data_IF_542022189792
#
_entry.id   IF_542022189792
#
_cell.length_a   1.000
_cell.length_b   1.000
_cell.length_c   1.000
_cell.angle_alpha   90.00
_cell.angle_beta   90.00
_cell.angle_gamma   90.00
#
_symmetry.space_group_name_H-M   'P 1'
#
loop_
_entity.id
_entity.type
_entity.pdbx_description
1 polymer ?
#
# COMPACT_ATOMS: atom_id res chain seq x y z
N UNK A 1 5.69 -13.20 24.86
CA UNK A 1 5.79 -13.37 26.24
C UNK A 1 4.09 -12.07 27.04
N UNK A 2 3.54 -11.81 26.29
CA UNK A 2 2.04 -10.85 26.50
C UNK A 2 1.45 -12.43 27.17
N UNK A 3 1.25 -13.71 26.48
CA UNK A 3 0.55 -14.46 26.55
C UNK A 3 0.76 -15.24 27.34
N UNK A 4 0.23 -15.70 28.74
CA UNK A 4 0.50 -16.69 29.85
C UNK A 4 1.64 -18.00 29.26
N UNK A 5 1.84 -18.87 29.96
CA UNK A 5 2.84 -19.97 29.86
C UNK A 5 1.87 -20.89 29.44
N UNK A 6 0.43 -20.86 29.53
CA UNK A 6 -0.35 -22.12 29.14
C UNK A 6 -0.66 -22.07 28.18
N UNK A 7 0.34 -20.88 26.72
CA UNK A 7 -0.70 -20.59 26.06
C UNK A 7 -0.62 -22.01 24.48
N UNK A 8 -0.90 -22.32 23.90
CA UNK A 8 -0.84 -23.54 23.23
C UNK A 8 -0.33 -22.59 21.51
N UNK A 9 1.04 -22.79 21.26
CA UNK A 9 1.47 -22.48 19.96
C UNK A 9 1.17 -23.24 18.40
N UNK A 10 -0.02 -22.99 17.79
CA UNK A 10 -0.11 -23.73 16.29
C UNK A 10 0.54 -22.59 15.02
N UNK A 11 1.53 -23.31 14.86
CA UNK A 11 2.19 -22.62 13.60
C UNK A 11 1.95 -23.65 12.55
N UNK A 12 1.38 -22.98 11.57
CA UNK A 12 1.49 -23.48 10.10
C UNK A 12 2.75 -22.59 9.50
N UNK A 13 2.68 -22.81 8.20
CA UNK A 13 3.54 -23.14 6.85
C UNK A 13 3.04 -21.33 6.82
N UNK A 14 3.65 -20.49 6.21
CA UNK A 14 3.64 -19.00 5.91
C UNK A 14 3.62 -18.64 4.50
N UNK A 15 4.13 -19.63 3.47
CA UNK A 15 4.24 -19.74 2.26
C UNK A 15 2.69 -20.42 1.77
N UNK A 16 2.23 -20.12 0.72
CA UNK A 16 0.90 -20.51 0.29
C UNK A 16 1.24 -20.96 -1.00
N UNK A 17 1.18 -22.43 -1.12
CA UNK A 17 0.79 -23.03 -2.18
C UNK A 17 0.15 -22.62 -3.64
N UNK A 18 -1.21 -22.04 -3.58
CA UNK A 18 -1.35 -20.94 -4.23
C UNK A 18 -1.15 -20.07 -4.92
N UNK A 19 -0.23 -19.16 -4.62
CA UNK A 19 0.61 -17.87 -4.90
C UNK A 19 2.00 -18.42 -5.85
N UNK A 20 1.53 -17.80 -6.66
CA UNK A 20 2.65 -17.84 -7.89
C UNK A 20 3.68 -16.57 -8.15
N UNK A 21 4.60 -16.48 -7.57
CA UNK A 21 5.39 -14.96 -7.70
C UNK A 21 6.30 -15.15 -8.71
N UNK A 22 6.32 -14.01 -9.01
CA UNK A 22 7.33 -12.60 -10.41
C UNK A 22 7.64 -12.16 -9.96
N UNK A 23 8.90 -11.68 -10.31
CA UNK A 23 9.61 -10.18 -10.58
C UNK A 23 9.93 -9.99 -12.03
N UNK A 24 9.56 -8.93 -12.55
CA UNK A 24 10.18 -8.67 -13.90
C UNK A 24 10.52 -6.86 -13.68
N UNK A 25 11.86 -7.19 -13.41
CA UNK A 25 12.93 -6.09 -13.25
C UNK A 25 13.51 -5.48 -14.60
N UNK A 26 13.98 -3.74 -14.22
CA UNK A 26 14.65 -3.63 -15.76
C UNK A 26 14.00 -2.78 -16.40
N UNK A 27 12.67 -2.72 -15.85
CA UNK A 27 11.61 -1.51 -16.87
C UNK A 27 11.87 -0.23 -16.48
N UNK A 28 11.78 0.72 -17.29
CA UNK A 28 11.40 2.13 -16.86
C UNK A 28 10.34 2.31 -16.63
N UNK A 29 10.01 3.86 -15.45
CA UNK A 29 8.40 3.99 -15.19
C UNK A 29 7.34 4.13 -16.63
N UNK A 30 7.44 4.33 -17.15
CA UNK A 30 6.74 4.43 -18.57
C UNK A 30 6.17 2.94 -18.96
N UNK A 31 7.68 2.23 -19.67
CA UNK A 31 7.91 0.50 -19.45
C UNK A 31 6.85 -0.13 -18.65
N UNK A 32 6.74 0.06 -16.91
CA UNK A 32 6.33 -0.77 -16.31
C UNK A 32 4.86 -0.81 -16.30
N UNK A 33 4.29 0.62 -16.72
CA UNK A 33 2.70 1.08 -16.92
C UNK A 33 2.14 0.71 -18.31
N UNK A 34 2.98 0.68 -19.33
CA UNK A 34 2.83 0.19 -20.31
C UNK A 34 2.47 -1.66 -20.73
N UNK A 35 3.40 -2.18 -19.91
CA UNK A 35 3.44 -3.39 -19.29
C UNK A 35 2.20 -4.10 -18.73
N UNK A 36 1.85 -3.42 -17.83
CA UNK A 36 1.29 -3.75 -16.57
C UNK A 36 -0.41 -3.37 -17.69
N UNK A 37 -0.74 -2.78 -18.47
CA UNK A 37 -2.00 -1.97 -19.44
C UNK A 37 -1.88 -2.99 -20.27
N UNK A 38 -1.32 -3.60 -21.11
CA UNK A 38 -0.78 -4.71 -22.22
C UNK A 38 -1.05 -5.93 -21.00
N UNK A 39 -1.12 -6.38 -19.98
CA UNK A 39 -0.95 -7.85 -19.43
C UNK A 39 -2.03 -7.48 -18.53
N UNK A 40 -2.72 -6.59 -17.81
CA UNK A 40 -3.91 -6.96 -16.86
C UNK A 40 -4.78 -7.68 -17.22
N UNK A 41 -5.27 -7.91 -18.20
CA UNK A 41 -6.73 -8.48 -19.24
C UNK A 41 -6.25 -10.15 -18.71
N UNK A 42 -5.03 -10.46 -18.56
CA UNK A 42 -4.24 -12.05 -18.76
C UNK A 42 -4.67 -12.54 -16.78
N UNK A 43 -4.18 -11.56 -15.87
CA UNK A 43 -4.97 -12.09 -14.96
C UNK A 43 -6.35 -12.13 -14.56
N UNK A 44 -6.33 -13.86 -14.14
CA UNK A 44 -7.38 -14.24 -13.98
C UNK A 44 -8.40 -13.44 -12.45
N UNK A 45 -9.87 -13.34 -12.49
CA UNK A 45 -10.52 -12.68 -11.61
C UNK A 45 -10.35 -11.11 -11.30
N UNK A 46 -10.25 -11.05 -10.38
CA UNK A 46 -10.28 -9.46 -10.01
C UNK A 46 -9.00 -9.31 -9.26
N UNK A 47 -8.00 -8.26 -8.83
CA UNK A 47 -7.26 -8.43 -8.26
C UNK A 47 -6.61 -6.43 -7.63
N UNK A 48 -5.61 -6.40 -7.16
CA UNK A 48 -5.16 -5.21 -6.26
C UNK A 48 -3.55 -5.14 -7.15
N UNK A 49 -3.32 -3.67 -7.72
CA UNK A 49 -2.37 -3.13 -7.98
C UNK A 49 -1.93 -2.32 -7.40
N UNK A 50 -1.07 -2.29 -6.35
CA UNK A 50 0.13 -1.26 -5.12
C UNK A 50 1.11 -0.40 -6.11
N UNK A 51 0.70 0.65 -5.54
CA UNK A 51 1.58 1.71 -6.01
C UNK A 51 2.43 2.71 -4.77
N UNK A 52 3.33 2.99 -4.87
CA UNK A 52 3.96 3.91 -3.71
C UNK A 52 3.76 5.12 -3.48
N UNK A 53 2.86 5.74 -4.28
CA UNK A 53 2.09 7.22 -4.06
C UNK A 53 0.84 7.38 -4.67
N UNK A 54 -0.04 8.20 -4.29
CA UNK A 54 -1.21 8.74 -4.62
C UNK A 54 -1.46 8.92 -6.32
N UNK A 55 -0.19 9.84 -6.64
CA UNK A 55 -0.29 10.05 -7.76
C UNK A 55 -0.53 9.00 -9.18
N UNK A 56 0.54 7.91 -8.67
CA UNK A 56 0.81 7.34 -9.38
C UNK A 56 -0.20 6.13 -9.58
N UNK A 57 -1.17 6.32 -8.44
CA UNK A 57 -2.25 5.20 -8.34
C UNK A 57 -3.29 6.43 -9.39
N UNK A 58 -3.45 7.36 -9.15
CA UNK A 58 -4.50 8.38 -9.98
C UNK A 58 -4.34 8.07 -11.57
N UNK A 59 -2.92 8.22 -12.02
CA UNK A 59 -2.17 8.10 -13.26
C UNK A 59 -2.60 6.89 -13.65
N UNK A 60 -2.08 5.45 -13.10
CA UNK A 60 -2.23 4.29 -13.71
C UNK A 60 -3.62 4.25 -13.96
N UNK A 61 -4.63 4.77 -13.00
CA UNK A 61 -6.28 4.23 -12.98
C UNK A 61 -6.58 5.12 -14.47
N UNK A 62 -6.02 6.49 -14.37
CA UNK A 62 -6.64 6.74 -15.67
C UNK A 62 -5.98 6.07 -16.73
N UNK A 63 -4.49 5.49 -17.33
CA UNK A 63 -4.41 5.07 -18.29
C UNK A 63 -4.94 3.54 -18.75
N UNK A 64 -4.91 2.78 -17.81
CA UNK A 64 -5.89 1.26 -17.31
C UNK A 64 -7.16 1.65 -18.21
N UNK A 65 -7.64 2.82 -17.67
CA UNK A 65 -9.21 3.16 -18.08
C UNK A 65 -9.46 3.60 -19.48
N UNK A 66 -8.88 4.15 -20.26
CA UNK A 66 -8.68 5.20 -21.13
C UNK A 66 -8.36 3.97 -22.51
N UNK A 67 -8.08 2.61 -21.56
CA UNK A 67 -7.83 1.46 -22.09
C UNK A 67 -8.74 0.11 -22.69
N UNK A 68 -9.76 0.75 -21.42
CA UNK A 68 -11.19 -0.33 -21.26
C UNK A 68 -11.32 -0.79 -20.50
N UNK A 69 -10.34 -0.94 -19.20
CA UNK A 69 -10.16 -1.89 -17.91
C UNK A 69 -11.42 -1.03 -16.79
N UNK A 70 -11.96 -1.82 -16.09
CA UNK A 70 -12.80 -1.39 -15.01
C UNK A 70 -12.16 -1.69 -14.20
N UNK A 71 -11.59 -0.67 -13.61
CA UNK A 71 -10.13 -0.19 -12.65
C UNK A 71 -10.59 1.16 -11.79
N UNK A 72 -10.33 1.25 -10.35
CA UNK A 72 -10.58 2.60 -9.50
C UNK A 72 -9.15 2.79 -8.45
N UNK A 73 -8.83 4.07 -8.84
CA UNK A 73 -8.18 4.32 -7.26
C UNK A 73 -8.77 4.29 -6.28
N UNK A 74 -7.74 3.64 -5.16
CA UNK A 74 -7.96 3.70 -3.93
C UNK A 74 -6.70 4.10 -3.45
N UNK A 75 -7.00 5.72 -2.06
CA UNK A 75 -5.78 5.70 -1.81
C UNK A 75 -6.46 6.25 -0.33
N UNK A 76 -5.18 7.22 -0.26
CA UNK A 76 -5.90 7.97 1.38
C UNK A 76 -6.50 9.17 1.10
N UNK A 77 -6.61 9.72 -0.27
CA UNK A 77 -7.40 10.77 -0.10
C UNK A 77 -9.10 10.38 -0.65
N UNK A 78 -9.08 9.01 -1.05
CA UNK A 78 -10.47 8.23 -1.08
C UNK A 78 -11.25 8.66 0.14
N UNK A 79 -12.59 9.16 0.08
CA UNK A 79 -13.40 9.46 1.05
C UNK A 79 -13.81 7.87 2.02
N UNK A 80 -14.06 7.87 3.35
CA UNK A 80 -14.73 6.56 3.95
C UNK A 80 -15.91 6.23 3.24
N UNK A 81 -17.36 6.63 2.74
CA UNK A 81 -18.11 5.84 1.49
C UNK A 81 -17.51 5.29 0.51
N UNK A 82 -16.92 5.83 -0.34
CA UNK A 82 -16.32 5.31 -1.34
C UNK A 82 -15.48 4.61 -1.27
N UNK A 83 -14.70 4.41 0.08
CA UNK A 83 -14.12 3.16 0.32
C UNK A 83 -14.94 1.96 0.31
N UNK A 84 -15.68 2.07 1.31
CA UNK A 84 -16.90 1.21 1.22
C UNK A 84 -17.51 0.32 0.21
N UNK A 85 -17.67 1.53 -0.79
CA UNK A 85 -18.48 1.06 -2.69
C UNK A 85 -17.10 0.58 -3.05
N UNK A 86 -16.08 0.69 -3.21
CA UNK A 86 -14.83 0.43 -3.84
C UNK A 86 -14.72 -0.99 -3.47
N UNK A 87 -14.52 -1.06 -2.53
CA UNK A 87 -14.31 -2.38 -1.65
C UNK A 87 -15.65 -3.57 -1.87
N UNK A 88 -16.47 -2.77 -2.08
CA UNK A 88 -17.89 -4.02 -2.49
C UNK A 88 -18.17 -3.99 -3.79
N UNK A 89 -17.50 -3.23 -4.56
CA UNK A 89 -17.35 -3.52 -6.23
C UNK A 89 -16.27 -4.47 -6.37
N UNK A 90 -15.37 -4.07 -5.52
CA UNK A 90 -14.11 -5.41 -6.32
C UNK A 90 -14.60 -6.64 -5.60
N UNK A 91 -15.44 -6.54 -4.32
CA UNK A 91 -15.35 -8.08 -3.88
C UNK A 91 -16.81 -8.73 -4.71
N UNK A 92 -17.71 -8.03 -5.48
CA UNK A 92 -18.86 -8.23 -6.46
C UNK A 92 -17.98 -8.27 -7.76
N UNK A 93 -16.58 -8.34 -7.46
CA UNK A 93 -16.19 -8.77 -9.34
C UNK A 93 -16.12 -7.77 -10.42
N UNK A 94 -16.95 -6.75 -9.82
CA UNK A 94 -17.57 -5.31 -10.99
C UNK A 94 -16.27 -4.63 -11.46
N UNK A 95 -14.95 -4.86 -10.54
CA UNK A 95 -13.63 -3.98 -11.39
C UNK A 95 -13.13 -4.87 -11.44
N UNK A 96 -11.58 -4.89 -12.23
CA UNK A 96 -10.62 -5.92 -12.63
C UNK A 96 -9.55 -5.68 -11.70
N UNK A 97 -9.72 -4.10 -11.00
CA UNK A 97 -8.36 -3.78 -10.29
C UNK A 97 -8.65 -2.72 -9.38
N UNK A 98 -8.17 -2.72 -8.24
CA UNK A 98 -8.31 -1.27 -7.26
C UNK A 98 -6.49 -0.96 -7.53
N UNK A 99 -6.63 -0.56 -8.14
CA UNK A 99 -5.04 0.82 -8.05
C UNK A 99 -5.17 1.48 -6.57
N UNK A 100 -4.11 0.85 -5.76
CA UNK A 100 -4.01 1.49 -4.42
C UNK A 100 -2.66 1.34 -3.93
N UNK A 101 -2.65 2.86 -3.25
CA UNK A 101 -1.66 2.86 -1.99
C UNK A 101 -1.59 1.89 -0.81
N UNK A 102 -0.63 1.97 0.00
CA UNK A 102 -1.05 1.15 1.46
C UNK A 102 -2.15 1.51 2.34
N UNK A 103 -2.87 3.04 1.92
CA UNK A 103 -4.17 3.09 2.11
C UNK A 103 -5.49 1.43 2.64
N UNK A 104 -4.99 1.09 1.33
CA UNK A 104 -5.75 -0.50 1.15
C UNK A 104 -4.83 -1.55 2.36
N UNK A 105 -5.67 -0.87 3.44
CA UNK A 105 -4.89 -1.78 5.00
C UNK A 105 -5.56 -3.10 5.39
N UNK A 106 -5.23 -3.22 6.65
CA UNK A 106 -5.45 -4.25 7.00
C UNK A 106 -7.64 -4.28 7.46
N UNK A 107 -8.32 -5.21 7.43
CA UNK A 107 -9.64 -5.50 6.94
C UNK A 107 -10.13 -5.62 5.98
N UNK A 108 -9.93 -5.28 4.72
CA UNK A 108 -9.97 -5.82 3.70
C UNK A 108 -9.80 -7.13 3.22
N UNK A 109 -10.60 -8.25 2.99
CA UNK A 109 -10.55 -9.55 2.74
C UNK A 109 -11.76 -9.97 1.02
N UNK A 110 -11.18 -10.74 0.65
CA UNK A 110 -11.55 -11.20 -0.90
C UNK A 110 -10.81 -12.10 -1.08
N UNK A 111 -11.38 -13.12 -0.58
CA UNK A 111 -11.27 -14.48 -0.50
C UNK A 111 -10.56 -15.18 -1.94
N UNK A 112 -11.53 -14.70 -3.08
CA UNK A 112 -11.50 -15.41 -4.32
C UNK A 112 -10.65 -14.13 -5.18
N UNK A 113 -9.68 -13.54 -4.34
CA UNK A 113 -8.39 -11.73 -4.73
C UNK A 113 -7.58 -13.32 -6.23
N UNK A 114 -7.73 -12.78 -7.18
CA UNK A 114 -6.94 -13.69 -8.35
C UNK A 114 -5.53 -13.44 -8.76
N UNK A 115 -5.31 -11.98 -7.90
CA UNK A 115 -3.82 -11.41 -8.52
C UNK A 115 -3.42 -9.89 -7.18
N UNK A 116 -2.24 -9.68 -7.33
CA UNK A 116 -1.43 -9.00 -6.81
C UNK A 116 -0.54 -8.26 -7.39
N UNK A 117 -0.27 -6.95 -8.06
CA UNK A 117 0.57 -6.61 -8.58
C UNK A 117 0.85 -5.52 -8.09
N UNK A 118 2.83 -5.18 -8.00
CA UNK A 118 3.07 -3.76 -7.52
C UNK A 118 3.78 -3.33 -8.22
N UNK A 119 3.42 -1.99 -8.45
CA UNK A 119 4.46 -1.07 -9.37
C UNK A 119 4.90 -0.27 -8.44
N UNK A 120 6.41 -0.60 -8.07
CA UNK A 120 6.86 -0.25 -7.35
C UNK A 120 7.41 -1.19 -6.00
N UNK A 121 8.37 -1.18 -5.64
CA UNK A 121 8.50 -2.27 -3.86
C UNK A 121 7.91 -1.83 -2.90
N UNK A 122 7.55 -2.45 -2.24
CA UNK A 122 6.91 -1.75 -0.72
C UNK A 122 8.32 -1.80 -0.09
N UNK A 123 7.94 -0.69 0.78
CA UNK A 123 9.43 -0.63 1.87
C UNK A 123 9.81 -1.46 2.74
N UNK A 124 9.64 -2.37 3.00
CA UNK A 124 9.66 -3.61 3.59
C UNK A 124 8.96 -4.98 3.17
N UNK A 125 9.88 -5.99 3.40
CA UNK A 125 9.41 -7.24 3.14
C UNK A 125 7.95 -7.49 4.24
N UNK A 126 7.91 -6.99 5.26
CA UNK A 126 6.80 -7.10 6.43
C UNK A 126 5.33 -6.69 5.17
N UNK A 127 5.62 -5.68 4.60
CA UNK A 127 4.40 -4.53 3.55
C UNK A 127 4.42 -5.79 2.81
N UNK A 128 5.34 -6.22 1.57
CA UNK A 128 5.39 -7.08 0.79
C UNK A 128 4.50 -8.50 1.37
N UNK A 129 4.44 -9.05 2.45
CA UNK A 129 4.08 -10.23 2.81
C UNK A 129 2.60 -10.11 2.80
N UNK A 130 2.48 -8.83 3.53
CA UNK A 130 0.99 -8.29 3.98
C UNK A 130 -0.03 -8.13 2.77
N UNK A 131 0.58 -7.49 1.68
CA UNK A 131 -0.46 -7.19 0.35
C UNK A 131 -0.49 -8.60 -0.25
N UNK A 132 0.60 -9.09 -0.59
CA UNK A 132 0.30 -10.48 -1.30
C UNK A 132 -0.39 -11.44 -0.47
N UNK A 133 -0.31 -11.46 0.75
CA UNK A 133 -1.14 -12.71 1.41
C UNK A 133 -2.60 -11.99 1.43
N UNK A 134 -2.92 -11.08 1.04
CA UNK A 134 -4.37 -10.54 0.81
C UNK A 134 -4.69 -11.98 -0.84
N UNK A 135 -4.00 -12.32 -1.77
CA UNK A 135 -4.42 -13.06 -3.02
C UNK A 135 -4.41 -14.67 -2.31
N UNK A 136 -5.03 -15.43 -3.14
CA UNK A 136 -4.73 -17.07 -2.92
C UNK A 136 -5.06 -17.79 -1.82
N UNK A 137 -6.71 -17.01 -1.59
CA UNK A 137 -6.85 -17.66 -0.15
C UNK A 137 -7.90 -18.60 0.00
N UNK A 138 -8.84 -18.22 -1.40
CA UNK A 138 -9.93 -19.41 -1.47
C UNK A 138 -9.80 -19.80 -3.09
N UNK A 139 -8.63 -19.70 -4.08
CA UNK A 139 -8.09 -19.94 -5.57
C UNK A 139 -7.58 -20.82 -5.14
N UNK A 140 -7.48 -21.68 -6.45
CA UNK A 140 -6.34 -22.58 -6.97
C UNK A 140 -5.01 -22.25 -7.02
N UNK A 141 -5.30 -20.69 -7.54
CA UNK A 141 -4.04 -19.83 -8.01
C UNK A 141 -4.20 -18.84 -7.90
N UNK A 142 -3.52 -17.69 -7.52
CA UNK A 142 -3.15 -16.57 -7.43
C UNK A 142 -1.71 -15.45 -8.15
N UNK A 143 -1.85 -15.28 -8.94
CA UNK A 143 -0.61 -14.44 -9.85
C UNK A 143 -0.06 -13.00 -8.66
N UNK A 144 0.98 -13.30 -8.20
CA UNK A 144 1.57 -12.41 -7.31
C UNK A 144 3.04 -11.56 -8.11
N UNK A 145 2.79 -10.67 -9.14
CA UNK A 145 4.01 -9.82 -9.62
C UNK A 145 4.70 -8.55 -8.85
N UNK A 146 6.02 -8.35 -9.35
CA UNK A 146 6.36 -7.33 -8.89
C UNK A 146 7.38 -6.66 -9.88
N UNK A 147 7.16 -5.42 -10.36
CA UNK A 147 7.91 -4.31 -11.09
C UNK A 147 8.14 -3.48 -10.51
N UNK A 148 9.77 -4.07 -9.77
CA UNK A 148 10.71 -2.77 -8.90
C UNK A 148 11.37 -1.70 -10.08
N UNK A 149 11.39 -0.80 -9.18
CA UNK A 149 11.88 0.28 -10.01
C UNK A 149 12.91 0.88 -9.00
N UNK A 150 13.73 1.61 -10.25
CA UNK A 150 15.39 2.34 -9.49
C UNK A 150 14.66 3.11 -8.59
N UNK A 151 13.53 4.29 -8.94
CA UNK A 151 13.29 4.92 -8.06
C UNK A 151 12.69 4.41 -6.82
N UNK A 152 12.75 3.69 -6.32
CA UNK A 152 11.45 2.67 -5.03
C UNK A 152 12.31 3.56 -4.22
N UNK A 153 13.70 3.18 -3.91
CA UNK A 153 14.95 3.37 -2.74
C UNK A 153 14.81 5.22 -2.17
N UNK A 154 14.65 6.21 -3.63
CA UNK A 154 14.57 7.81 -2.95
C UNK A 154 13.41 7.69 -2.36
N UNK A 155 11.64 6.90 -3.23
CA UNK A 155 10.52 7.09 -2.89
C UNK A 155 10.25 6.78 -1.11
N UNK A 156 11.28 5.51 -0.89
CA UNK A 156 11.28 5.34 0.50
C UNK A 156 11.97 6.12 1.23
N UNK A 157 13.58 7.03 1.01
CA UNK A 157 13.75 7.50 1.82
C UNK A 157 13.45 8.92 1.93
N UNK A 158 12.21 9.22 1.31
CA UNK A 158 11.80 10.37 1.11
C UNK A 158 10.58 10.63 2.31
N UNK A 159 9.61 9.30 2.39
CA UNK A 159 8.38 8.39 3.15
C UNK A 159 9.46 8.50 4.73
N UNK A 160 10.51 8.02 4.80
CA UNK A 160 11.02 7.65 5.83
C UNK A 160 11.52 9.11 6.65
N UNK A 161 11.94 10.24 6.09
CA UNK A 161 12.48 11.35 6.19
C UNK A 161 11.34 12.39 6.96
N UNK A 162 10.13 12.15 5.72
CA UNK A 162 9.21 13.45 5.50
C UNK A 162 8.23 13.10 6.84
N UNK A 163 8.18 12.32 7.62
CA UNK A 163 7.65 11.70 8.79
C UNK A 163 8.08 11.72 10.01
N UNK A 164 9.94 12.15 9.90
CA UNK A 164 10.69 12.52 11.17
C UNK A 164 10.70 14.19 11.14
N UNK A 165 10.63 14.48 12.46
CA UNK A 165 11.09 16.17 12.52
C UNK A 165 11.95 15.93 12.57
N UNK A 166 13.24 17.40 11.99
CA UNK A 166 14.31 17.35 12.10
C UNK A 166 15.06 17.80 13.51
N UNK A 167 16.12 17.52 13.91
CA UNK A 167 16.66 17.18 15.16
C UNK A 167 16.64 18.70 15.86
N UNK A 168 16.68 19.80 14.88
CA UNK A 168 16.25 21.32 15.50
C UNK A 168 14.89 21.13 15.69
N UNK A 169 13.68 21.14 15.23
CA UNK A 169 12.54 20.80 15.30
C UNK A 169 12.22 19.97 16.45
N UNK A 170 12.93 18.89 16.91
CA UNK A 170 12.95 18.22 17.87
C UNK A 170 12.91 18.60 18.94
N UNK A 171 14.00 19.13 18.85
CA UNK A 171 14.51 19.82 20.01
C UNK A 171 14.07 20.95 20.34
N UNK A 172 13.48 22.52 19.55
CA UNK A 172 12.82 23.53 19.85
C UNK A 172 11.75 22.85 20.45
N UNK A 173 10.71 22.07 19.83
CA UNK A 173 9.91 21.55 20.70
C UNK A 173 9.84 21.59 21.83
N UNK A 174 10.90 19.96 22.32
CA UNK A 174 11.39 19.81 24.08
C UNK A 174 11.63 20.91 24.55
N UNK A 175 12.27 21.88 24.13
CA UNK A 175 12.71 23.34 25.04
C UNK A 175 11.57 24.01 25.84
N UNK A 176 10.53 24.16 24.65
CA UNK A 176 9.61 25.27 24.54
C UNK A 176 8.60 24.00 25.89
N UNK A 177 8.72 23.17 26.07
CA UNK A 177 7.90 22.05 26.75
C UNK A 177 8.56 22.54 28.21
N UNK A 178 9.45 22.28 28.22
CA UNK A 178 10.55 22.30 29.06
C UNK A 178 10.20 23.71 30.17
N UNK A 179 10.29 24.77 29.11
CA UNK A 179 10.40 25.84 29.64
C UNK A 179 9.51 26.20 30.22
N UNK A 180 8.00 25.70 30.06
CA UNK A 180 6.39 25.69 30.28
C UNK A 180 6.14 25.67 31.52
N UNK A 181 5.38 26.83 31.93
CA UNK A 181 4.51 26.41 33.55
C UNK A 181 3.74 25.83 34.04
N UNK A 182 3.79 24.65 32.38
CA UNK A 182 1.89 23.50 32.06
C UNK A 182 2.21 23.19 30.68
N UNK A 183 0.76 22.50 30.62
CA UNK A 183 0.78 21.48 29.57
C UNK A 183 0.68 22.70 28.62
N UNK A 184 0.98 22.64 27.44
CA UNK A 184 1.51 23.26 25.84
C UNK A 184 -0.44 22.69 25.40
N UNK A 185 -1.11 23.56 24.10
CA UNK A 185 -1.66 22.58 23.22
C UNK A 185 -0.57 22.97 21.96
N UNK A 186 -1.04 21.78 20.86
CA UNK A 186 -0.22 21.72 19.83
C UNK A 186 -0.44 23.29 19.15
N UNK A 187 -1.27 23.90 19.41
CA UNK A 187 -1.88 24.79 18.37
C UNK A 187 -0.13 26.41 18.74
N UNK A 188 -0.39 26.22 20.28
CA UNK A 188 0.54 27.43 21.14
C UNK A 188 1.63 26.61 21.05
N UNK A 189 2.18 25.02 20.56
CA UNK A 189 3.80 24.83 20.28
C UNK A 189 4.08 25.29 19.03
N UNK A 190 2.89 25.13 17.76
CA UNK A 190 3.42 25.46 16.61
C UNK A 190 3.98 26.89 16.69
N UNK A 191 3.06 27.87 17.52
CA UNK A 191 3.53 29.35 17.04
C UNK A 191 4.76 29.19 18.11
N UNK A 192 5.13 29.06 18.84
CA UNK A 192 6.20 29.30 19.74
C UNK A 192 7.47 28.41 18.96
N UNK A 193 7.38 27.50 18.31
CA UNK A 193 8.28 26.81 17.28
C UNK A 193 8.49 27.34 15.66
N UNK A 194 7.48 28.05 15.85
CA UNK A 194 7.56 28.55 14.31
C UNK A 194 7.45 27.23 13.35
N UNK A 195 7.26 26.19 13.52
CA UNK A 195 6.97 24.90 12.56
C UNK A 195 5.33 24.77 12.37
N UNK A 196 4.73 24.17 11.50
CA UNK A 196 3.45 23.65 10.86
C UNK A 196 3.37 22.59 10.54
#
# INVERSE_FOLDING_TARGET
EQLGDDTTVVRGELARDSLRLGVQPGLDPSARIAWLASHLGDFTGSGIVYTLTVSAAEDITRILRDQGHEVRAYTGRTDAEERAELEQMLKDNRLKALIATSALGMGFDKPDLGFVVHVGAPSSAVAYYQQVGRAGRATESADVLLLPGAEDTEIWEYFATASMPSQSDANAVLTALAEADGPLSVARLETLVGTK
#
